data_IF_086647301017
#
_entry.id   IF_086647301017
#
_cell.length_a   1.000
_cell.length_b   1.000
_cell.length_c   1.000
_cell.angle_alpha   90.00
_cell.angle_beta   90.00
_cell.angle_gamma   90.00
#
_symmetry.space_group_name_H-M   'P 1'
#
loop_
_entity.id
_entity.type
_entity.pdbx_description
1 polymer ?
#
# COMPACT_ATOMS: atom_id res chain seq x y z
N UNK A 1 16.68 -3.08 32.90
CA UNK A 1 15.91 -3.82 32.31
C UNK A 1 15.20 -2.16 31.74
N UNK A 2 14.85 -1.82 30.49
CA UNK A 2 13.96 -1.58 30.00
C UNK A 2 13.57 -2.28 28.53
N UNK A 3 13.18 -3.34 28.60
CA UNK A 3 12.82 -4.16 27.35
C UNK A 3 11.75 -2.76 26.65
N UNK A 4 11.98 -2.59 25.45
CA UNK A 4 11.12 -1.97 25.00
C UNK A 4 10.07 -2.49 24.37
N UNK A 5 8.78 -2.83 25.12
CA UNK A 5 7.98 -3.85 24.50
C UNK A 5 7.24 -2.64 22.82
N UNK A 6 7.86 -3.27 21.88
CA UNK A 6 6.80 -2.65 20.88
C UNK A 6 5.99 -3.88 20.19
N UNK A 7 4.88 -3.18 20.66
CA UNK A 7 3.80 -4.12 19.99
C UNK A 7 3.76 -4.19 18.15
N UNK A 8 4.84 -4.83 17.84
CA UNK A 8 4.27 -5.13 16.29
C UNK A 8 2.80 -6.06 16.13
N UNK A 9 1.87 -5.20 16.05
CA UNK A 9 0.69 -5.24 15.95
C UNK A 9 0.21 -4.87 14.49
N UNK A 10 0.30 -5.81 13.66
CA UNK A 10 -0.67 -6.34 12.58
C UNK A 10 -0.87 -5.19 11.63
N UNK A 11 0.50 -5.47 10.63
CA UNK A 11 -0.27 -5.63 9.11
C UNK A 11 0.20 -6.72 8.48
N UNK A 12 -0.02 -7.96 8.87
CA UNK A 12 1.10 -9.08 8.25
C UNK A 12 1.37 -8.81 6.67
N UNK A 13 0.38 -8.36 5.80
CA UNK A 13 0.49 -8.76 4.42
C UNK A 13 -0.61 -7.61 3.77
N UNK A 14 0.04 -6.61 2.29
CA UNK A 14 -0.41 -5.85 1.80
C UNK A 14 -2.01 -6.07 1.78
N UNK A 15 -1.84 -7.79 1.40
CA UNK A 15 -3.46 -8.01 1.11
C UNK A 15 -4.33 -8.05 2.20
N UNK A 16 -3.81 -7.80 3.36
CA UNK A 16 -4.95 -7.59 4.77
C UNK A 16 -5.21 -5.97 4.71
N UNK A 17 -4.49 -5.10 4.08
CA UNK A 17 -4.95 -3.88 4.00
C UNK A 17 -6.45 -3.46 3.71
N UNK A 18 -7.31 -2.72 4.73
CA UNK A 18 -8.20 -2.22 4.09
C UNK A 18 -8.16 -1.52 2.69
N UNK A 19 -9.13 -1.71 1.43
CA UNK A 19 -9.46 -1.12 0.34
C UNK A 19 -8.81 0.50 0.42
N UNK A 20 -8.90 1.34 0.95
CA UNK A 20 -8.74 2.51 0.82
C UNK A 20 -7.46 3.45 0.55
N UNK A 21 -7.19 4.58 0.14
CA UNK A 21 -5.75 4.76 -0.41
C UNK A 21 -5.28 5.18 0.97
N UNK A 22 -5.84 5.38 2.32
CA UNK A 22 -5.44 6.36 3.49
C UNK A 22 -4.66 4.84 4.26
N UNK A 23 -5.52 3.97 4.34
CA UNK A 23 -4.97 2.46 5.08
C UNK A 23 -3.63 1.75 4.33
N UNK A 24 -3.43 2.05 3.14
CA UNK A 24 -2.68 2.07 1.83
C UNK A 24 -1.51 2.63 2.29
N UNK A 25 -1.19 4.00 2.21
CA UNK A 25 -0.07 5.11 2.78
C UNK A 25 0.34 4.93 4.43
N UNK A 26 -0.75 4.66 5.27
CA UNK A 26 -0.31 4.00 6.02
C UNK A 26 0.30 2.79 6.63
N UNK A 27 -0.01 1.80 5.84
CA UNK A 27 1.10 0.37 5.99
C UNK A 27 2.44 0.59 5.32
N UNK A 28 2.31 1.36 3.77
CA UNK A 28 3.60 1.83 3.21
C UNK A 28 4.70 2.30 4.06
N UNK A 29 4.26 3.30 5.11
CA UNK A 29 4.59 4.30 6.10
C UNK A 29 5.59 3.21 7.29
N UNK A 30 4.49 2.34 7.63
CA UNK A 30 5.12 1.73 8.55
C UNK A 30 5.92 0.57 8.07
N UNK A 31 5.96 -0.32 7.10
CA UNK A 31 6.70 -0.58 6.01
C UNK A 31 8.11 0.10 5.97
N UNK A 32 7.78 1.25 5.51
CA UNK A 32 9.10 1.91 5.09
C UNK A 32 9.92 2.90 6.55
N UNK A 33 9.92 2.33 7.48
CA UNK A 33 10.44 2.39 8.81
C UNK A 33 10.05 4.45 9.22
N UNK A 34 8.71 4.08 8.68
CA UNK A 34 8.19 6.04 8.81
C UNK A 34 8.77 6.81 7.98
N UNK A 35 8.97 6.29 6.78
CA UNK A 35 9.01 7.30 5.88
C UNK A 35 7.63 7.75 5.07
N UNK A 36 7.60 8.83 4.66
CA UNK A 36 6.44 9.06 4.32
C UNK A 36 6.38 8.98 2.38
N UNK A 37 5.64 7.85 2.37
CA UNK A 37 4.79 7.50 0.72
C UNK A 37 3.87 8.39 0.73
N UNK A 38 3.56 8.87 -0.65
CA UNK A 38 2.51 9.82 -0.76
C UNK A 38 2.23 9.20 -2.54
N UNK A 39 0.85 9.80 -2.85
CA UNK A 39 0.30 9.55 -3.57
C UNK A 39 0.81 10.42 -4.98
N UNK A 40 1.62 9.79 -5.98
CA UNK A 40 2.14 10.62 -7.07
C UNK A 40 0.77 10.75 -8.17
N UNK A 41 0.27 9.90 -8.53
CA UNK A 41 -1.02 10.20 -9.54
C UNK A 41 -1.91 8.66 -9.57
N UNK A 42 -3.09 9.02 -9.72
CA UNK A 42 -4.09 7.88 -9.65
C UNK A 42 -4.73 8.24 -10.81
N UNK A 43 -5.11 7.02 -11.39
CA UNK A 43 -6.01 6.61 -12.78
C UNK A 43 -6.87 5.39 -13.03
N UNK A 44 -7.61 5.62 -13.69
CA UNK A 44 -7.84 4.67 -14.01
C UNK A 44 -7.16 3.54 -15.51
N UNK A 45 -6.99 2.60 -15.51
CA UNK A 45 -6.43 1.81 -16.36
C UNK A 45 -6.74 1.25 -17.40
N UNK A 46 -6.79 1.49 -18.42
CA UNK A 46 -7.42 0.59 -19.43
C UNK A 46 -7.18 -0.67 -19.71
N UNK A 47 -5.75 -0.87 -19.17
CA UNK A 47 -5.01 -1.94 -19.41
C UNK A 47 -5.83 -3.21 -18.46
N UNK A 48 -5.65 -3.31 -17.53
CA UNK A 48 -6.15 -3.85 -15.94
C UNK A 48 -7.89 -3.61 -15.82
N UNK A 49 -8.69 -2.22 -16.22
CA UNK A 49 -9.43 -2.22 -16.08
C UNK A 49 -9.71 -1.99 -14.57
N UNK A 50 -8.83 -1.12 -13.95
CA UNK A 50 -9.11 -0.83 -12.79
C UNK A 50 -8.55 0.59 -12.41
N UNK A 51 -8.66 1.41 -11.73
CA UNK A 51 -7.71 2.43 -10.26
C UNK A 51 -6.72 1.84 -10.23
N UNK A 52 -5.43 2.55 -10.35
CA UNK A 52 -3.73 2.53 -10.80
C UNK A 52 -3.68 3.46 -9.50
N UNK A 53 -2.79 2.94 -8.30
CA UNK A 53 -2.33 4.40 -7.48
C UNK A 53 -0.71 4.09 -7.62
N UNK A 54 -0.14 4.67 -8.54
CA UNK A 54 1.59 5.24 -8.71
C UNK A 54 1.98 5.96 -7.20
N UNK A 55 2.80 5.84 -6.48
CA UNK A 55 3.33 6.37 -5.31
C UNK A 55 4.81 6.41 -5.97
N UNK A 56 4.76 7.17 -4.37
CA UNK A 56 6.33 8.14 -4.56
C UNK A 56 7.44 6.92 -4.25
N UNK A 57 7.20 5.49 -3.99
CA UNK A 57 8.26 4.59 -3.90
C UNK A 57 8.82 3.91 -5.25
N UNK A 58 7.97 4.71 -6.08
CA UNK A 58 8.33 4.25 -7.44
C UNK A 58 7.33 3.25 -7.77
N UNK A 59 6.54 2.72 -7.15
CA UNK A 59 5.40 1.57 -7.36
C UNK A 59 4.25 1.82 -7.84
N UNK A 60 3.70 1.37 -8.14
CA UNK A 60 2.06 1.17 -8.81
C UNK A 60 1.11 0.28 -7.69
N UNK A 61 -0.18 0.24 -7.24
CA UNK A 61 -0.78 -0.50 -6.58
C UNK A 61 -1.78 -0.37 -7.02
N UNK A 62 -3.15 -1.51 -6.96
CA UNK A 62 -4.34 -1.39 -7.46
C UNK A 62 -4.68 -2.34 -6.39
N UNK A 63 -6.11 -2.38 -6.54
CA UNK A 63 -7.22 -3.52 -5.77
C UNK A 63 -7.56 -4.70 -6.69
N UNK A 64 -7.63 -5.50 -6.47
CA UNK A 64 -8.30 -7.03 -6.94
C UNK A 64 -9.75 -7.12 -7.27
N UNK A 65 -10.50 -8.11 -7.97
CA UNK A 65 -12.17 -8.43 -7.51
C UNK A 65 -12.07 -9.06 -6.19
N UNK A 66 -11.07 -9.39 -5.18
CA UNK A 66 -11.65 -9.30 -3.71
C UNK A 66 -11.45 -8.00 -2.96
N UNK A 67 -11.05 -7.11 -3.81
CA UNK A 67 -10.51 -6.36 -2.93
C UNK A 67 -8.96 -5.86 -2.08
N UNK A 68 -8.30 -6.63 -2.43
CA UNK A 68 -6.79 -6.85 -1.44
C UNK A 68 -6.16 -5.94 -2.53
N UNK A 69 -5.39 -5.20 -1.95
CA UNK A 69 -3.77 -4.67 -2.60
C UNK A 69 -3.16 -5.67 -2.98
N UNK A 70 -2.56 -5.51 -4.22
CA UNK A 70 -1.48 -5.83 -4.61
C UNK A 70 -0.54 -5.11 -5.48
N UNK A 71 0.40 -5.50 -6.18
CA UNK A 71 1.50 -4.60 -7.21
C UNK A 71 1.45 -4.85 -8.20
N UNK A 72 1.58 -3.84 -9.00
CA UNK A 72 1.65 -3.91 -10.67
C UNK A 72 2.95 -3.39 -10.63
N UNK A 73 3.60 -5.24 -11.48
CA UNK A 73 4.83 -5.18 -11.75
C UNK A 73 5.03 -4.98 -13.12
N UNK A 74 3.96 -4.64 -14.48
CA UNK A 74 4.21 -4.72 -15.60
C UNK A 74 4.00 -3.31 -16.46
N UNK A 75 3.75 -2.21 -15.74
CA UNK A 75 3.48 -0.45 -15.88
C UNK A 75 3.96 -0.18 -17.18
#
# INVERSE_FOLDING_TARGET
MSSAFVKEGEARHLKDVAPNIGALLFFLRVENNGTIIRDEKIYFSQKHGRDVFELSDGLAYALDDDNHWYIILDL
#
